data_IF_052846049925
#
_entry.id   IF_052846049925
#
_cell.length_a   1.000
_cell.length_b   1.000
_cell.length_c   1.000
_cell.angle_alpha   90.00
_cell.angle_beta   90.00
_cell.angle_gamma   90.00
#
_symmetry.space_group_name_H-M   'P 1'
#
loop_
_entity.id
_entity.type
_entity.pdbx_description
1 polymer ?
#
# COMPACT_ATOMS: atom_id res chain seq x y z
N UNK A 1 14.70 19.97 -1.55
CA UNK A 1 16.06 19.66 -2.51
C UNK A 1 17.17 20.48 -1.39
N UNK A 2 17.85 20.10 -0.88
CA UNK A 2 19.60 20.53 -0.50
C UNK A 2 20.51 20.01 -1.46
N UNK A 3 20.65 20.20 -1.95
CA UNK A 3 21.89 19.99 -3.14
C UNK A 3 23.28 20.05 -2.30
N UNK A 4 23.64 18.87 -1.58
CA UNK A 4 25.12 18.57 -1.72
C UNK A 4 25.53 17.55 -2.68
N UNK A 5 26.15 17.74 -3.86
CA UNK A 5 27.26 16.98 -4.43
C UNK A 5 27.91 15.86 -3.44
N UNK A 6 27.24 14.79 -3.22
CA UNK A 6 28.29 13.58 -2.78
C UNK A 6 27.50 12.57 -3.32
N UNK A 7 28.59 11.74 -4.00
CA UNK A 7 28.15 10.36 -4.89
C UNK A 7 26.77 10.15 -4.88
N UNK A 8 26.32 10.26 -6.50
CA UNK A 8 25.10 9.97 -6.97
C UNK A 8 25.19 8.31 -7.50
N UNK A 9 24.83 7.69 -5.95
CA UNK A 9 24.56 6.26 -5.97
C UNK A 9 22.96 6.03 -6.60
N UNK A 10 23.20 5.60 -7.52
CA UNK A 10 21.58 5.01 -8.26
C UNK A 10 21.04 4.55 -7.31
N UNK A 11 20.40 4.63 -6.66
CA UNK A 11 19.47 3.83 -5.20
C UNK A 11 18.08 4.34 -5.26
N UNK A 12 17.42 3.23 -5.19
CA UNK A 12 15.73 3.74 -4.61
C UNK A 12 15.98 2.80 -3.13
N UNK A 13 15.36 3.19 -2.84
CA UNK A 13 15.07 2.62 -0.88
C UNK A 13 13.75 2.78 -0.80
N UNK A 14 13.00 1.58 -0.02
CA UNK A 14 12.13 1.10 0.82
C UNK A 14 12.51 1.12 2.04
N UNK A 15 11.66 2.06 2.42
CA UNK A 15 11.38 2.42 4.08
C UNK A 15 10.16 1.81 4.44
N UNK A 16 10.06 1.13 5.50
CA UNK A 16 8.38 0.74 6.11
C UNK A 16 8.61 0.39 7.61
N UNK A 17 7.37 0.56 8.59
CA UNK A 17 7.38 0.12 9.59
C UNK A 17 7.15 -1.46 9.66
N UNK A 18 6.81 -2.21 8.59
CA UNK A 18 6.08 -3.42 8.77
C UNK A 18 7.29 -4.59 7.76
N UNK A 19 8.10 -5.06 8.98
CA UNK A 19 9.12 -6.15 8.20
C UNK A 19 9.16 -7.07 7.24
N UNK A 20 7.49 -7.96 7.32
CA UNK A 20 7.10 -8.85 6.43
C UNK A 20 6.77 -7.92 4.65
N UNK A 21 6.66 -6.63 5.15
CA UNK A 21 7.31 -5.79 3.86
C UNK A 21 8.21 -5.79 3.28
N UNK A 22 9.47 -5.49 3.69
CA UNK A 22 10.57 -5.46 3.79
C UNK A 22 11.50 -6.65 3.19
N UNK A 23 10.70 -7.74 3.84
CA UNK A 23 11.13 -8.74 3.40
C UNK A 23 10.72 -9.49 2.24
N UNK A 24 9.21 -8.99 1.64
CA UNK A 24 8.98 -9.40 0.72
C UNK A 24 9.43 -9.06 -0.50
N UNK A 25 9.78 -7.35 -0.20
CA UNK A 25 10.37 -6.36 -1.12
C UNK A 25 11.94 -7.09 -1.22
N UNK A 26 12.91 -7.21 -0.17
CA UNK A 26 14.16 -7.65 -0.43
C UNK A 26 14.05 -9.02 -1.38
N UNK A 27 13.09 -9.61 -1.32
CA UNK A 27 12.99 -11.22 -2.26
C UNK A 27 12.57 -11.02 -3.35
N UNK A 28 11.48 -9.79 -3.69
CA UNK A 28 11.35 -9.87 -5.19
C UNK A 28 12.69 -9.11 -5.94
N UNK A 29 12.95 -8.07 -5.86
CA UNK A 29 14.21 -7.79 -5.78
C UNK A 29 15.42 -8.38 -6.07
N UNK A 30 15.45 -9.29 -5.11
CA UNK A 30 16.72 -9.98 -5.45
C UNK A 30 16.49 -10.63 -6.69
N UNK A 31 15.20 -11.63 -6.78
CA UNK A 31 14.83 -12.12 -7.87
C UNK A 31 15.16 -11.33 -8.71
N UNK A 32 14.63 -10.18 -9.44
CA UNK A 32 14.51 -9.57 -10.62
C UNK A 32 15.98 -9.10 -10.92
N UNK A 33 17.00 -8.96 -9.81
CA UNK A 33 18.14 -8.58 -10.31
C UNK A 33 19.11 -9.89 -10.63
N UNK A 34 18.60 -10.83 -10.71
CA UNK A 34 19.52 -12.17 -10.26
C UNK A 34 20.57 -12.08 -8.76
N UNK A 35 20.19 -11.53 -8.10
CA UNK A 35 21.02 -11.37 -6.72
C UNK A 35 21.16 -12.25 -5.64
N UNK A 36 21.42 -13.48 -5.48
CA UNK A 36 21.02 -14.81 -4.47
C UNK A 36 21.26 -14.39 -3.49
N UNK A 37 21.99 -13.47 -3.00
CA UNK A 37 22.34 -13.35 -1.37
C UNK A 37 21.40 -12.73 -0.64
N UNK A 38 20.48 -12.30 -1.36
CA UNK A 38 19.09 -11.23 -0.77
C UNK A 38 19.88 -9.85 -0.15
N UNK A 39 19.15 -9.28 -0.53
CA UNK A 39 18.94 -6.92 -0.12
C UNK A 39 18.91 -7.52 1.41
N UNK A 40 20.14 -7.16 2.51
CA UNK A 40 19.77 -6.42 3.51
C UNK A 40 18.76 -5.39 4.07
N UNK A 41 17.92 -6.24 5.00
CA UNK A 41 17.23 -5.53 6.07
C UNK A 41 17.75 -4.88 6.95
N UNK A 42 18.05 -3.37 6.88
CA UNK A 42 18.36 -2.76 7.91
C UNK A 42 17.29 -2.02 8.87
N UNK A 43 17.31 -2.13 10.17
CA UNK A 43 16.94 -1.50 11.29
C UNK A 43 17.27 -0.24 11.58
N UNK A 44 16.35 1.03 11.37
CA UNK A 44 16.70 2.04 11.63
C UNK A 44 15.79 2.46 12.31
N UNK A 45 16.41 3.54 13.50
CA UNK A 45 15.61 3.55 15.27
C UNK A 45 15.19 4.98 14.58
N UNK A 46 14.28 5.37 15.17
CA UNK A 46 13.74 6.89 15.23
C UNK A 46 13.00 7.12 14.09
N UNK A 47 13.16 5.91 12.88
CA UNK A 47 12.20 6.23 11.60
C UNK A 47 11.02 6.39 12.15
N UNK A 48 10.41 5.87 13.29
CA UNK A 48 8.87 6.31 14.10
C UNK A 48 9.22 6.95 14.91
N UNK A 49 7.69 7.91 15.21
CA UNK A 49 8.03 9.22 16.49
C UNK A 49 7.78 8.16 17.79
N UNK A 50 8.49 8.72 18.68
CA UNK A 50 8.77 7.53 19.83
C UNK A 50 9.82 7.07 19.88
N UNK A 51 10.99 6.69 19.06
CA UNK A 51 11.77 5.89 18.69
C UNK A 51 11.64 4.91 18.46
N UNK A 52 10.57 4.67 17.47
CA UNK A 52 10.02 3.38 17.12
C UNK A 52 10.95 2.93 16.20
N UNK A 53 11.17 1.45 15.54
CA UNK A 53 11.92 0.51 14.19
C UNK A 53 11.24 1.25 13.66
N UNK A 54 11.67 0.97 12.66
CA UNK A 54 11.32 1.13 10.81
C UNK A 54 13.05 -0.14 10.38
N UNK A 55 12.25 -0.43 9.10
CA UNK A 55 13.12 -1.72 8.48
C UNK A 55 13.54 -0.45 6.95
N UNK A 56 14.42 -1.33 6.45
CA UNK A 56 14.88 -0.28 5.33
C UNK A 56 16.30 -1.51 4.54
N UNK A 57 15.43 -1.40 3.20
CA UNK A 57 15.96 -1.97 1.93
C UNK A 57 16.51 -0.90 0.80
N UNK A 58 17.78 -0.95 1.00
CA UNK A 58 18.50 -0.29 -0.65
C UNK A 58 19.24 -0.79 -1.00
N UNK A 59 18.44 -0.67 -2.44
CA UNK A 59 18.73 -1.27 -3.50
C UNK A 59 19.89 -0.32 -4.75
N UNK A 60 21.24 -1.00 -5.36
CA UNK A 60 22.00 0.08 -6.07
C UNK A 60 22.07 -0.43 -7.04
N UNK A 61 21.30 0.22 -8.39
CA UNK A 61 20.84 -0.64 -9.80
C UNK A 61 20.64 0.99 -10.47
N UNK A 62 21.92 1.01 -11.54
CA UNK A 62 21.56 2.16 -12.79
C UNK A 62 20.43 2.10 -13.55
N UNK A 63 20.45 1.05 -14.00
CA UNK A 63 19.14 0.01 -15.03
C UNK A 63 17.74 0.84 -14.61
N UNK A 64 17.49 0.09 -13.25
CA UNK A 64 16.34 0.28 -12.85
C UNK A 64 16.13 1.68 -12.21
N UNK A 65 16.83 2.22 -11.48
CA UNK A 65 16.80 3.49 -10.85
C UNK A 65 16.20 4.55 -12.36
N UNK A 66 17.03 4.18 -13.49
CA UNK A 66 16.89 5.37 -14.80
C UNK A 66 14.80 4.73 -15.13
N UNK A 67 14.91 3.36 -15.20
CA UNK A 67 13.24 2.65 -15.54
C UNK A 67 12.38 3.34 -15.00
N UNK A 68 12.96 3.54 -13.13
CA UNK A 68 11.31 4.13 -11.77
C UNK A 68 11.49 5.60 -12.03
N UNK A 69 12.81 6.02 -12.75
CA UNK A 69 12.50 7.65 -13.07
C UNK A 69 11.61 8.13 -14.18
N UNK A 70 11.58 7.32 -14.96
CA UNK A 70 10.69 7.78 -16.00
C UNK A 70 9.29 8.28 -15.73
N UNK A 71 8.26 8.70 -16.92
CA UNK A 71 7.37 9.29 -16.27
C UNK A 71 6.17 8.28 -16.13
N UNK A 72 5.25 8.84 -15.20
CA UNK A 72 4.30 8.10 -14.25
C UNK A 72 3.74 7.24 -15.65
N UNK A 73 3.00 8.06 -16.23
CA UNK A 73 2.16 7.83 -17.92
C UNK A 73 2.82 6.19 -18.38
N UNK A 74 4.30 6.48 -18.49
CA UNK A 74 4.99 5.30 -18.67
C UNK A 74 4.97 4.47 -18.18
N UNK A 75 5.33 4.52 -16.84
CA UNK A 75 5.39 3.38 -15.93
C UNK A 75 3.59 2.76 -15.66
N UNK A 76 2.76 3.42 -16.10
CA UNK A 76 1.19 2.78 -15.86
C UNK A 76 1.01 1.97 -16.95
N UNK A 77 1.67 2.38 -17.75
CA UNK A 77 1.31 1.44 -19.10
C UNK A 77 1.94 0.24 -18.90
N UNK A 78 3.23 -0.42 -18.29
CA UNK A 78 3.40 -1.08 -18.01
C UNK A 78 3.03 -1.83 -16.53
N UNK A 79 2.58 -0.73 -15.53
CA UNK A 79 1.65 -1.55 -14.16
C UNK A 79 -0.05 -2.57 -15.15
N UNK A 80 -0.06 -2.18 -16.49
CA UNK A 80 -1.52 -2.92 -17.16
C UNK A 80 -1.20 -4.22 -17.02
N UNK A 81 -0.10 -4.72 -17.77
CA UNK A 81 0.45 -6.10 -17.88
C UNK A 81 0.48 -6.61 -16.26
N UNK A 82 0.58 -6.21 -15.25
CA UNK A 82 0.91 -6.52 -13.90
C UNK A 82 0.19 -6.36 -12.71
N UNK A 83 -1.13 -5.90 -12.90
CA UNK A 83 -2.03 -5.47 -12.30
C UNK A 83 -1.95 -5.93 -10.71
N UNK A 84 -1.76 -7.08 -10.77
CA UNK A 84 -2.14 -7.52 -9.03
C UNK A 84 -0.43 -7.06 -8.51
N UNK A 85 0.74 -7.18 -9.04
CA UNK A 85 1.91 -7.23 -8.53
C UNK A 85 1.72 -5.50 -7.92
N UNK A 86 1.37 -4.67 -8.80
CA UNK A 86 1.27 -3.40 -8.14
C UNK A 86 0.34 -2.93 -7.65
N UNK A 87 -1.11 -3.10 -7.37
CA UNK A 87 -2.21 -3.37 -6.42
C UNK A 87 -1.71 -3.30 -5.12
N UNK A 88 -0.88 -4.84 -5.02
CA UNK A 88 -0.30 -5.61 -3.76
C UNK A 88 0.95 -4.61 -3.25
N UNK A 89 1.61 -4.02 -4.12
CA UNK A 89 2.83 -3.42 -3.23
C UNK A 89 2.16 -2.24 -2.84
N UNK A 90 0.95 -1.13 -3.77
CA UNK A 90 0.52 -0.16 -3.66
C UNK A 90 -0.25 -0.45 -1.97
N UNK A 91 -0.82 -1.79 -1.87
CA UNK A 91 -1.53 -1.58 -0.50
C UNK A 91 -0.78 -2.07 0.25
N UNK A 92 0.27 -2.47 0.45
CA UNK A 92 1.32 -2.40 1.23
C UNK A 92 1.43 -1.63 1.96
N UNK A 93 2.31 -0.64 0.83
CA UNK A 93 2.74 1.17 1.28
C UNK A 93 1.50 1.75 2.13
N UNK A 94 0.30 1.89 0.94
CA UNK A 94 -0.36 3.25 1.52
C UNK A 94 -2.04 2.14 1.89
N UNK A 95 -1.79 0.93 2.22
CA UNK A 95 -3.31 0.24 1.66
C UNK A 95 -3.72 0.00 3.50
N UNK A 96 -5.00 -0.17 3.67
CA UNK A 96 -5.86 -0.59 5.15
C UNK A 96 -6.74 -1.05 5.11
N UNK A 97 -6.85 -1.89 6.03
CA UNK A 97 -8.03 -3.47 6.11
C UNK A 97 -9.16 -2.04 6.60
N UNK A 98 -11.02 -2.37 6.44
CA UNK A 98 -11.88 -1.54 6.57
C UNK A 98 -12.93 -2.80 8.01
N UNK A 99 -12.44 -2.66 9.36
CA UNK A 99 -13.34 -3.59 9.93
C UNK A 99 -14.05 -3.07 10.74
N UNK A 100 -15.46 -2.81 10.85
CA UNK A 100 -16.15 -2.25 12.09
C UNK A 100 -16.75 -3.45 12.82
N UNK A 101 -17.37 -3.58 13.77
CA UNK A 101 -18.15 -4.21 14.44
C UNK A 101 -19.15 -2.99 15.60
N UNK A 102 -20.00 -2.15 14.23
CA UNK A 102 -21.38 -1.76 14.69
C UNK A 102 -22.86 -2.28 14.93
N UNK A 103 -23.81 -1.29 14.15
CA UNK A 103 -25.28 -2.08 14.28
C UNK A 103 -25.21 -3.18 13.22
N UNK A 104 -24.30 -3.03 12.31
CA UNK A 104 -23.59 -4.75 11.07
C UNK A 104 -22.06 -4.95 11.20
N UNK A 105 -21.87 -5.96 11.08
CA UNK A 105 -20.56 -6.13 11.18
C UNK A 105 -19.92 -5.70 9.42
N UNK A 106 -19.50 -4.58 9.18
CA UNK A 106 -18.54 -4.52 8.09
C UNK A 106 -17.09 -4.91 7.74
N UNK A 107 -16.36 -5.36 6.55
CA UNK A 107 -15.74 -5.78 6.11
C UNK A 107 -15.46 -4.87 4.77
N UNK A 108 -13.77 -4.19 4.96
CA UNK A 108 -13.30 -3.36 3.93
C UNK A 108 -12.14 -3.71 3.36
N UNK A 109 -11.62 -2.81 2.37
CA UNK A 109 -10.67 -2.70 2.23
C UNK A 109 -9.95 -1.07 1.57
N UNK A 110 -8.80 -0.36 1.83
CA UNK A 110 -9.05 1.08 0.99
C UNK A 110 -7.20 1.24 1.05
N UNK A 111 -6.99 2.55 0.25
CA UNK A 111 -5.62 2.89 -0.19
C UNK A 111 -5.86 4.56 -0.14
N UNK A 112 -4.72 5.08 0.66
CA UNK A 112 -4.59 6.81 0.51
C UNK A 112 -3.58 7.59 0.09
N UNK A 113 -3.91 7.94 -1.05
CA UNK A 113 -2.77 8.72 -1.41
C UNK A 113 -3.39 10.08 -1.27
N UNK A 114 -2.21 11.18 -1.96
CA UNK A 114 -2.81 12.38 -2.52
C UNK A 114 -2.60 12.73 -4.04
N UNK A 115 -2.13 11.78 -4.55
CA UNK A 115 -1.96 11.58 -6.26
C UNK A 115 -3.19 10.52 -6.58
N UNK A 116 -4.05 11.71 -6.93
CA UNK A 116 -5.48 11.04 -7.25
C UNK A 116 -5.40 10.43 -8.56
N UNK A 117 -4.78 10.48 -9.46
CA UNK A 117 -4.60 10.25 -11.09
C UNK A 117 -4.11 8.50 -10.21
N UNK A 118 -2.72 7.85 -9.51
CA UNK A 118 -3.22 6.95 -9.35
C UNK A 118 -4.11 6.17 -8.69
N UNK A 119 -4.91 6.77 -7.65
CA UNK A 119 -6.44 6.01 -7.15
C UNK A 119 -7.18 6.04 -8.42
N UNK A 120 -7.49 7.17 -8.91
CA UNK A 120 -8.41 6.88 -10.90
C UNK A 120 -7.69 5.35 -10.77
N UNK A 121 -6.57 5.55 -11.48
CA UNK A 121 -5.41 3.63 -12.17
C UNK A 121 -5.78 2.88 -11.27
N UNK A 122 -5.91 2.39 -10.04
CA UNK A 122 -6.28 1.80 -9.40
C UNK A 122 -7.70 1.22 -9.30
N UNK A 123 -8.65 2.08 -8.94
CA UNK A 123 -9.79 1.99 -9.78
C UNK A 123 -10.00 1.06 -10.90
N UNK A 124 -9.67 1.29 -11.83
CA UNK A 124 -9.97 0.81 -13.21
C UNK A 124 -9.03 -0.29 -12.85
N UNK A 125 -8.16 -0.67 -12.59
CA UNK A 125 -7.56 -2.10 -12.57
C UNK A 125 -8.41 -3.22 -11.67
N UNK A 126 -9.13 -2.54 -10.53
CA UNK A 126 -9.55 -3.06 -9.33
C UNK A 126 -10.80 -3.87 -10.19
N UNK A 127 -11.32 -2.93 -11.11
CA UNK A 127 -13.00 -3.53 -11.85
C UNK A 127 -12.79 -4.19 -13.06
N UNK A 128 -11.95 -3.47 -13.76
CA UNK A 128 -11.67 -4.49 -15.27
C UNK A 128 -10.81 -5.28 -15.46
N UNK A 129 -10.02 -5.93 -14.09
CA UNK A 129 -9.25 -7.33 -14.11
C UNK A 129 -9.70 -8.13 -12.86
N UNK A 130 -10.50 -7.42 -12.22
CA UNK A 130 -10.82 -8.27 -11.02
C UNK A 130 -12.30 -8.32 -9.99
N UNK A 131 -13.12 -7.45 -11.51
CA UNK A 131 -14.57 -7.01 -10.87
C UNK A 131 -14.58 -6.61 -9.15
N UNK A 132 -13.71 -6.01 -8.81
CA UNK A 132 -14.11 -5.05 -7.71
C UNK A 132 -14.39 -3.61 -7.69
N UNK A 133 -15.37 -3.75 -7.47
CA UNK A 133 -15.81 -2.03 -6.81
C UNK A 133 -15.25 -1.03 -5.96
N UNK A 134 -14.96 0.14 -6.23
CA UNK A 134 -14.85 1.07 -5.03
C UNK A 134 -14.88 2.29 -5.77
N UNK A 135 -15.18 3.38 -4.48
CA UNK A 135 -15.24 4.65 -4.41
C UNK A 135 -13.90 5.06 -4.41
N UNK A 136 -13.91 6.81 -4.49
CA UNK A 136 -12.77 7.44 -4.16
C UNK A 136 -13.45 8.90 -3.59
N UNK A 137 -12.91 9.47 -2.18
CA UNK A 137 -13.16 10.20 -2.09
C UNK A 137 -12.27 11.14 -1.55
N UNK A 138 -12.41 12.05 -1.07
CA UNK A 138 -11.49 13.27 -0.34
C UNK A 138 -11.67 12.55 1.29
N UNK A 139 -10.51 12.15 1.64
CA UNK A 139 -10.56 12.10 2.97
C UNK A 139 -9.89 12.98 4.21
N UNK A 140 -9.23 13.73 3.38
CA UNK A 140 -8.38 15.40 4.15
C UNK A 140 -8.10 16.12 3.15
N UNK A 141 -8.93 17.34 2.99
CA UNK A 141 -8.49 18.36 2.40
C UNK A 141 -7.66 19.46 2.65
N UNK A 142 -6.78 19.48 1.49
CA UNK A 142 -5.88 20.67 2.19
C UNK A 142 -6.69 21.97 2.99
N UNK A 143 -5.44 22.50 3.50
CA UNK A 143 -5.60 23.88 4.77
C UNK A 143 -6.41 22.85 5.95
N UNK A 144 -6.88 22.21 5.80
CA UNK A 144 -7.59 20.89 6.99
C UNK A 144 -6.24 20.93 8.04
N UNK A 145 -6.82 21.27 9.22
CA UNK A 145 -5.88 20.78 11.17
C UNK A 145 -6.32 19.08 11.17
N UNK A 146 -4.77 18.30 10.82
CA UNK A 146 -5.02 17.02 11.21
C UNK A 146 -4.03 17.08 12.67
N UNK A 147 -4.88 16.34 13.49
CA UNK A 147 -4.04 15.62 14.93
C UNK A 147 -3.08 14.46 14.54
N UNK A 148 -2.08 14.41 14.69
CA UNK A 148 -0.98 13.77 13.90
C UNK A 148 0.21 13.44 14.81
N UNK A 149 -0.30 11.97 16.00
CA UNK A 149 0.46 12.12 17.41
C UNK A 149 0.72 12.77 18.29
N UNK A 150 -0.71 13.72 18.44
CA UNK A 150 -1.18 14.56 19.20
C UNK A 150 -0.55 16.05 18.84
N UNK A 151 0.13 16.49 17.78
CA UNK A 151 0.67 17.26 17.29
C UNK A 151 -0.86 17.86 16.04
N UNK A 152 -1.20 19.05 16.11
CA UNK A 152 -2.22 19.75 15.09
C UNK A 152 -0.42 20.34 13.57
N UNK A 153 -1.15 19.85 12.80
CA UNK A 153 -0.63 20.10 11.40
C UNK A 153 -1.67 20.50 10.80
N UNK A 154 -1.31 21.12 9.49
CA UNK A 154 -2.06 21.44 8.69
C UNK A 154 -1.65 20.77 7.24
N UNK A 155 -2.82 20.41 6.60
CA UNK A 155 -3.05 19.45 4.97
C UNK A 155 -2.55 20.67 3.85
N UNK A 156 -1.37 20.08 3.58
CA UNK A 156 -0.15 21.07 2.90
C UNK A 156 -1.43 20.45 0.83
N UNK A 157 -1.61 19.37 1.40
CA UNK A 157 -2.33 18.92 0.04
C UNK A 157 -3.59 18.16 0.81
N UNK A 158 -4.70 18.02 -0.60
CA UNK A 158 -5.92 17.07 -0.29
C UNK A 158 -5.78 15.49 -0.43
N UNK A 159 -5.74 15.06 0.73
CA UNK A 159 -5.67 13.12 0.88
C UNK A 159 -6.80 12.79 0.35
N UNK A 160 -6.76 11.69 -0.94
CA UNK A 160 -7.88 11.10 -1.12
C UNK A 160 -7.65 9.42 -0.71
N UNK A 161 -9.08 9.17 -0.22
CA UNK A 161 -9.03 7.39 -0.14
C UNK A 161 -9.63 6.65 -1.39
N UNK A 162 -9.57 5.84 -1.59
CA UNK A 162 -9.91 4.69 -2.14
C UNK A 162 -10.31 3.41 -1.55
N UNK A 163 -11.29 3.38 -1.43
CA UNK A 163 -12.47 2.14 -0.94
C UNK A 163 -13.06 1.05 -1.22
N UNK A 164 -13.10 -0.12 -0.87
CA UNK A 164 -14.13 -1.11 -1.56
C UNK A 164 -14.65 -1.80 -0.14
N UNK A 165 -15.64 -2.05 -0.11
CA UNK A 165 -16.28 -2.63 1.09
C UNK A 165 -17.38 -3.89 0.61
N UNK A 166 -18.08 -4.98 1.31
CA UNK A 166 -18.53 -5.90 1.37
C UNK A 166 -17.90 -7.17 0.86
N UNK A 167 -18.70 -8.65 1.55
CA UNK A 167 -17.55 -9.64 1.51
C UNK A 167 -17.33 -10.11 0.46
N UNK A 168 -17.66 -10.06 -1.34
CA UNK A 168 -17.50 -10.27 -2.19
C UNK A 168 -16.56 -10.07 -2.49
N UNK A 169 -16.16 -8.04 -2.27
CA UNK A 169 -15.19 -8.06 -3.31
C UNK A 169 -14.06 -8.01 -2.46
N UNK A 170 -14.32 -8.30 -0.76
CA UNK A 170 -12.46 -8.85 -0.18
C UNK A 170 -12.40 -9.81 -0.27
N UNK A 171 -13.55 -10.77 -0.78
CA UNK A 171 -12.96 -12.18 -1.12
C UNK A 171 -12.55 -12.28 -2.50
N UNK A 172 -12.65 -11.54 -3.28
CA UNK A 172 -12.09 -11.35 -4.45
C UNK A 172 -10.44 -10.60 -4.32
N UNK A 173 -10.35 -9.74 -3.67
CA UNK A 173 -9.13 -9.21 -3.11
C UNK A 173 -8.56 -10.25 -2.60
N UNK A 174 -8.63 -10.74 -1.69
CA UNK A 174 -7.91 -12.45 -0.97
C UNK A 174 -7.13 -12.80 -1.83
N UNK A 175 -8.44 -13.54 -2.79
CA UNK A 175 -7.96 -14.47 -3.97
C UNK A 175 -7.15 -13.74 -4.81
N UNK A 176 -7.16 -12.49 -5.57
CA UNK A 176 -6.30 -12.48 -6.28
C UNK A 176 -5.26 -11.39 -6.33
N UNK A 177 -5.62 -10.59 -5.15
CA UNK A 177 -4.23 -9.36 -4.82
C UNK A 177 -3.38 -9.82 -3.42
N UNK A 178 -4.25 -10.13 -2.48
CA UNK A 178 -3.99 -10.01 -0.89
C UNK A 178 -2.93 -9.01 -0.83
N UNK A 179 -2.19 -8.84 0.55
CA UNK A 179 -0.99 -8.36 1.06
C UNK A 179 0.07 -9.16 1.27
N UNK A 180 1.10 -9.03 1.19
CA UNK A 180 2.44 -9.07 1.73
C UNK A 180 2.96 -9.38 2.93
N UNK A 181 1.84 -8.22 3.61
CA UNK A 181 1.66 -7.77 5.12
C UNK A 181 1.02 -8.85 5.88
N UNK A 182 1.67 -9.53 6.24
CA UNK A 182 0.20 -10.96 7.28
C UNK A 182 -0.32 -10.07 8.21
N UNK A 183 -0.48 -8.95 9.21
CA UNK A 183 -0.95 -8.95 9.76
C UNK A 183 -2.40 -8.02 8.81
N UNK A 184 -2.22 -7.51 7.69
CA UNK A 184 -3.23 -7.14 6.72
C UNK A 184 -4.06 -7.76 6.24
N UNK A 185 -3.44 -9.15 5.76
CA UNK A 185 -3.94 -10.22 4.98
C UNK A 185 -5.05 -10.71 6.19
N UNK A 186 -4.13 -12.02 7.25
CA UNK A 186 -5.24 -12.27 8.20
C UNK A 186 -6.42 -11.63 8.64
N UNK A 187 -5.99 -10.07 9.18
CA UNK A 187 -7.16 -9.73 9.71
C UNK A 187 -8.24 -9.36 8.48
N UNK A 188 -8.28 -9.44 7.59
CA UNK A 188 -9.54 -9.44 6.21
C UNK A 188 -10.02 -10.72 5.98
N UNK A 189 -8.86 -11.85 6.68
CA UNK A 189 -9.08 -13.60 6.32
C UNK A 189 -10.48 -13.45 7.48
N UNK A 190 -9.85 -13.89 8.43
CA UNK A 190 -10.52 -13.32 9.65
C UNK A 190 -11.50 -13.06 9.73
N UNK A 191 -11.87 -11.51 9.26
CA UNK A 191 -13.44 -10.75 8.78
C UNK A 191 -14.69 -11.68 7.80
N UNK A 192 -13.52 -12.42 6.95
CA UNK A 192 -14.34 -13.18 5.90
C UNK A 192 -15.01 -14.54 6.68
N UNK A 193 -13.87 -15.17 7.66
CA UNK A 193 -13.76 -16.12 8.14
C UNK A 193 -15.72 -16.13 9.41
N UNK A 194 -15.73 -14.91 10.28
CA UNK A 194 -16.56 -14.47 10.95
C UNK A 194 -17.62 -14.05 10.35
N UNK A 195 -17.70 -12.99 9.02
CA UNK A 195 -19.04 -13.13 8.24
C UNK A 195 -19.75 -14.58 7.93
N UNK A 196 -18.82 -15.05 7.13
CA UNK A 196 -19.28 -16.46 6.90
C UNK A 196 -19.80 -17.77 7.98
N UNK A 197 -18.88 -17.73 9.11
CA UNK A 197 -19.64 -19.14 10.08
C UNK A 197 -20.69 -18.25 11.40
N UNK A 198 -20.50 -16.94 11.32
CA UNK A 198 -21.41 -16.29 12.43
C UNK A 198 -22.23 -15.05 11.78
N UNK A 199 -23.33 -15.48 10.62
CA UNK A 199 -24.12 -14.27 10.10
C UNK A 199 -24.95 -13.88 11.03
N UNK A 200 -25.16 -13.02 11.32
CA UNK A 200 -26.26 -11.89 11.91
C UNK A 200 -27.29 -11.94 11.01
N UNK A 201 -28.46 -12.13 12.33
CA UNK A 201 -29.54 -12.07 11.78
C UNK A 201 -30.39 -11.10 10.49
N UNK A 202 -29.41 -10.18 10.42
CA UNK A 202 -29.65 -8.89 9.46
C UNK A 202 -29.50 -9.07 8.05
N UNK A 203 -30.09 -9.14 7.01
CA UNK A 203 -29.80 -9.40 5.65
C UNK A 203 -29.04 -8.59 5.29
N UNK A 204 -28.04 -8.43 4.29
CA UNK A 204 -27.32 -7.65 3.45
C UNK A 204 -27.76 -7.11 2.59
#
# INVERSE_FOLDING_TARGET
>A
MKNEKKNYQYKFILRTKDRDFAEYFSNQISKLLNFPGGYKIRTENGFLRKGGKGYVVSVSNKMLFHFLSKETEYLMNYVKEYPTDFIRGLFDSDGFTIISCGKNFRVGFGIVNTNIKILKFVKNLLRDNFGITSKIYPKIKKGHKVKIWGKIYTANETVYGLTSSGLNNVKKFLRFISSSIIRKREKLEDAVYIIENFPTNSRV
#
